data_IF_282451611416
#
_entry.id   IF_282451611416
#
_cell.length_a   1.000
_cell.length_b   1.000
_cell.length_c   1.000
_cell.angle_alpha   90.00
_cell.angle_beta   90.00
_cell.angle_gamma   90.00
#
_symmetry.space_group_name_H-M   'P 1'
#
loop_
_entity.id
_entity.type
_entity.pdbx_description
1 polymer ?
#
# COMPACT_ATOMS: atom_id res chain seq x y z
N UNK A 1 76.53 -44.36 35.47
CA UNK A 1 75.93 -42.76 35.13
C UNK A 1 74.84 -42.63 34.02
N UNK A 2 73.42 -42.15 34.49
CA UNK A 2 72.18 -41.42 33.54
C UNK A 2 71.29 -43.19 33.13
N UNK A 3 70.13 -43.10 33.42
CA UNK A 3 69.03 -43.56 33.13
C UNK A 3 68.42 -43.08 31.82
N UNK A 4 68.01 -43.67 31.02
CA UNK A 4 66.90 -43.18 29.82
C UNK A 4 65.49 -43.57 29.83
N UNK A 5 64.67 -43.33 30.59
CA UNK A 5 63.03 -43.57 30.18
C UNK A 5 62.42 -43.33 29.01
N UNK A 6 61.11 -44.41 28.43
CA UNK A 6 60.70 -44.35 27.77
C UNK A 6 59.61 -43.10 27.71
N UNK A 7 59.89 -42.05 26.96
CA UNK A 7 58.34 -41.00 26.38
C UNK A 7 57.72 -41.76 25.73
N UNK A 8 56.10 -41.55 26.79
CA UNK A 8 55.20 -41.78 26.09
C UNK A 8 54.67 -40.44 25.52
N UNK A 9 54.08 -40.94 23.90
CA UNK A 9 53.69 -39.78 23.23
C UNK A 9 52.21 -39.57 23.75
N UNK A 10 52.09 -38.47 24.05
CA UNK A 10 50.44 -38.07 24.23
C UNK A 10 49.71 -38.01 23.59
N UNK A 11 48.81 -38.31 22.69
CA UNK A 11 47.52 -37.89 21.49
C UNK A 11 47.02 -36.86 22.36
N UNK A 12 47.44 -35.63 21.50
CA UNK A 12 46.90 -34.85 21.66
C UNK A 12 45.09 -34.32 20.99
N UNK A 13 44.22 -34.69 22.28
CA UNK A 13 42.74 -34.02 22.10
C UNK A 13 42.89 -32.84 21.61
N UNK A 14 42.43 -32.40 20.08
CA UNK A 14 42.48 -31.40 19.77
C UNK A 14 40.75 -31.16 20.39
N UNK A 15 41.15 -30.04 21.43
CA UNK A 15 39.85 -29.64 22.03
C UNK A 15 39.18 -29.41 21.30
N UNK A 16 37.69 -29.35 20.31
CA UNK A 16 36.84 -28.02 19.71
C UNK A 16 36.18 -27.28 20.74
N UNK A 17 36.71 -26.09 19.39
CA UNK A 17 36.54 -25.19 20.11
C UNK A 17 34.91 -24.66 20.21
N UNK A 18 34.69 -25.06 21.49
CA UNK A 18 33.55 -25.16 21.95
C UNK A 18 32.26 -23.76 22.02
N UNK A 19 33.47 -22.40 22.26
CA UNK A 19 32.78 -21.46 22.20
C UNK A 19 31.61 -20.85 21.00
N UNK A 20 32.84 -21.29 20.00
CA UNK A 20 32.36 -20.98 18.74
C UNK A 20 31.33 -21.39 18.46
N UNK A 21 31.21 -22.86 18.51
CA UNK A 21 30.05 -24.09 18.38
C UNK A 21 28.88 -23.34 19.24
N UNK A 22 28.95 -23.40 20.44
CA UNK A 22 27.67 -22.78 21.47
C UNK A 22 27.33 -21.58 20.95
N UNK A 23 28.16 -20.61 20.93
CA UNK A 23 27.59 -19.13 19.93
C UNK A 23 26.51 -19.67 18.73
N UNK A 24 27.27 -20.07 17.68
CA UNK A 24 26.18 -20.67 16.68
C UNK A 24 25.53 -21.51 16.89
N UNK A 25 25.12 -21.91 17.70
CA UNK A 25 23.84 -22.87 18.17
C UNK A 25 22.90 -21.59 19.05
N UNK A 26 23.60 -20.81 20.34
CA UNK A 26 22.51 -19.61 20.44
C UNK A 26 22.09 -19.14 19.60
N UNK A 27 22.80 -18.68 18.19
CA UNK A 27 22.01 -17.85 17.00
C UNK A 27 21.27 -18.93 16.72
N UNK A 28 21.97 -19.95 15.94
CA UNK A 28 20.35 -20.67 15.54
C UNK A 28 19.41 -20.57 16.54
N UNK A 29 19.31 -21.22 17.54
CA UNK A 29 18.55 -20.79 18.60
C UNK A 29 17.28 -19.28 18.34
N UNK A 30 18.24 -18.21 18.44
CA UNK A 30 17.66 -17.59 18.48
C UNK A 30 16.52 -17.06 17.26
N UNK A 31 17.54 -17.58 16.20
CA UNK A 31 16.40 -17.60 15.12
C UNK A 31 15.07 -17.84 14.99
N UNK A 32 15.27 -19.56 15.36
CA UNK A 32 14.35 -20.57 15.38
C UNK A 32 13.08 -20.20 16.45
N UNK A 33 13.05 -18.84 17.74
CA UNK A 33 12.46 -18.47 18.56
C UNK A 33 11.85 -17.10 17.97
N UNK A 34 11.95 -16.36 16.76
CA UNK A 34 10.98 -15.75 16.30
C UNK A 34 10.11 -16.26 16.22
N UNK A 35 8.91 -15.69 16.58
CA UNK A 35 7.77 -15.69 16.27
C UNK A 35 7.11 -15.76 15.13
N UNK A 36 6.38 -16.36 14.43
CA UNK A 36 5.61 -16.78 13.54
C UNK A 36 5.18 -15.30 12.83
N UNK A 37 4.68 -14.13 14.11
CA UNK A 37 4.04 -12.93 13.60
C UNK A 37 5.30 -11.91 13.04
N UNK A 38 6.38 -12.19 14.09
CA UNK A 38 8.11 -11.36 14.17
C UNK A 38 8.41 -11.54 12.18
N UNK A 39 8.11 -13.10 11.63
CA UNK A 39 8.64 -13.25 10.64
C UNK A 39 7.58 -12.81 9.32
N UNK A 40 6.78 -12.83 9.91
CA UNK A 40 5.49 -12.11 9.28
C UNK A 40 5.25 -10.97 8.69
N UNK A 41 5.60 -10.34 9.83
CA UNK A 41 6.11 -8.91 9.75
C UNK A 41 7.64 -8.52 9.16
N UNK A 42 8.50 -9.34 8.92
CA UNK A 42 9.76 -8.77 7.56
C UNK A 42 9.30 -9.21 6.92
N UNK A 43 8.23 -10.29 6.55
CA UNK A 43 8.31 -10.44 5.00
C UNK A 43 7.26 -9.70 4.20
N UNK A 44 6.38 -8.98 5.23
CA UNK A 44 5.60 -8.09 4.76
C UNK A 44 6.04 -6.84 3.76
N UNK A 45 7.04 -6.30 4.03
CA UNK A 45 7.49 -5.12 3.42
C UNK A 45 8.81 -5.85 1.90
N UNK A 46 7.84 -6.00 1.17
CA UNK A 46 8.10 -6.29 -0.38
C UNK A 46 7.57 -5.35 -1.11
N UNK A 47 8.66 -4.71 -1.26
CA UNK A 47 8.15 -3.55 -2.62
C UNK A 47 7.44 -4.12 -3.76
N UNK A 48 6.20 -3.71 -3.86
CA UNK A 48 5.61 -3.88 -5.24
C UNK A 48 4.73 -5.17 -4.83
N UNK A 49 4.35 -5.82 -3.57
CA UNK A 49 3.33 -6.06 -3.60
C UNK A 49 2.09 -5.41 -3.11
N UNK A 50 0.68 -5.97 -3.41
CA UNK A 50 -0.49 -4.84 -3.03
C UNK A 50 -1.07 -5.04 -1.37
N UNK A 51 -1.10 -3.70 -0.75
CA UNK A 51 -1.05 -3.55 0.50
C UNK A 51 -2.74 -3.53 0.50
N UNK A 52 -4.13 -3.85 1.12
CA UNK A 52 -5.47 -3.26 1.33
C UNK A 52 -4.31 -1.77 2.24
N UNK A 53 -5.69 -1.04 2.04
CA UNK A 53 -6.04 0.05 3.22
C UNK A 53 -7.42 0.22 3.50
N UNK A 54 -7.30 0.61 4.90
CA UNK A 54 -8.57 1.12 5.20
C UNK A 54 -9.55 1.88 4.16
N UNK A 55 -10.74 1.82 4.15
CA UNK A 55 -11.77 3.07 3.78
C UNK A 55 -11.23 4.69 4.25
N UNK A 56 -11.22 4.51 5.71
CA UNK A 56 -11.15 5.66 6.80
C UNK A 56 -9.51 5.82 6.71
N UNK A 57 -8.64 4.93 6.21
CA UNK A 57 -7.01 5.75 6.18
C UNK A 57 -7.30 7.13 5.05
N UNK A 58 -6.71 8.05 5.79
CA UNK A 58 -6.40 9.95 5.41
C UNK A 58 -5.81 9.23 3.92
N UNK A 59 -5.23 8.09 3.63
CA UNK A 59 -4.15 8.24 2.39
C UNK A 59 -5.10 8.00 1.24
N UNK A 60 -6.23 6.96 1.64
CA UNK A 60 -7.25 6.25 0.72
C UNK A 60 -8.50 7.32 0.40
N UNK A 61 -8.23 8.08 1.32
CA UNK A 61 -9.80 9.40 0.94
C UNK A 61 -9.20 10.45 0.35
N UNK A 62 -7.84 10.97 0.25
CA UNK A 62 -6.88 11.96 -0.35
C UNK A 62 -6.76 11.27 -2.07
N UNK A 63 -6.75 9.51 -2.06
CA UNK A 63 -6.21 9.10 -3.52
C UNK A 63 -7.60 8.96 -3.75
N UNK A 64 -9.13 8.82 -3.37
CA UNK A 64 -10.32 8.99 -4.02
C UNK A 64 -10.63 9.89 -4.26
N UNK A 65 -10.50 11.36 -3.34
CA UNK A 65 -10.37 12.68 -3.90
C UNK A 65 -9.95 12.79 -5.39
N UNK A 66 -8.58 12.94 -5.05
CA UNK A 66 -7.77 13.51 -6.64
C UNK A 66 -8.30 12.49 -7.92
N UNK A 67 -8.46 10.88 -7.74
CA UNK A 67 -9.22 10.24 -8.55
C UNK A 67 -10.51 10.48 -9.05
N UNK A 68 -11.36 11.03 -8.29
CA UNK A 68 -13.07 11.54 -8.73
C UNK A 68 -12.79 13.10 -9.38
N UNK A 69 -11.93 13.92 -8.69
CA UNK A 69 -11.09 15.22 -9.42
C UNK A 69 -10.84 14.65 -10.51
N UNK A 70 -9.72 14.23 -11.07
CA UNK A 70 -9.73 13.85 -12.53
C UNK A 70 -10.52 12.72 -13.21
N UNK A 71 -11.22 12.60 -12.87
CA UNK A 71 -12.43 11.44 -13.45
C UNK A 71 -13.60 12.56 -13.60
N UNK A 72 -13.64 13.91 -12.89
CA UNK A 72 -14.94 14.58 -13.42
C UNK A 72 -14.10 15.42 -14.30
N UNK A 73 -12.90 16.10 -15.02
CA UNK A 73 -12.63 16.91 -15.24
C UNK A 73 -12.19 16.06 -16.65
N UNK A 74 -12.24 14.35 -16.41
CA UNK A 74 -12.06 13.76 -17.91
C UNK A 74 -13.36 13.49 -18.28
N UNK A 75 -14.65 13.88 -17.66
CA UNK A 75 -15.93 13.42 -17.71
C UNK A 75 -16.76 14.41 -18.84
N UNK A 76 -17.29 13.33 -20.28
CA UNK A 76 -17.76 14.16 -20.54
C UNK A 76 -19.37 14.71 -20.16
N UNK A 77 -19.80 14.27 -18.86
CA UNK A 77 -20.73 14.38 -18.18
C UNK A 77 -20.99 16.47 -17.43
N UNK A 78 -21.94 17.04 -17.95
CA UNK A 78 -22.24 18.42 -17.44
C UNK A 78 -22.63 18.36 -16.03
N UNK A 79 -22.61 17.45 -15.20
CA UNK A 79 -22.63 17.57 -13.97
C UNK A 79 -21.07 17.29 -13.12
N UNK A 80 -20.78 17.60 -12.34
CA UNK A 80 -19.74 16.80 -11.29
C UNK A 80 -19.94 16.06 -10.58
N UNK A 81 -19.69 14.48 -9.97
CA UNK A 81 -19.53 13.21 -9.33
C UNK A 81 -19.20 13.61 -8.21
N UNK A 82 -19.79 13.59 -6.89
CA UNK A 82 -18.88 12.64 -5.80
C UNK A 82 -19.07 11.83 -5.15
N UNK A 83 -17.68 10.76 -4.53
CA UNK A 83 -17.45 10.22 -4.15
C UNK A 83 -18.48 9.83 -2.62
N UNK A 84 -19.37 8.89 -2.61
CA UNK A 84 -20.19 8.86 -1.78
C UNK A 84 -19.93 7.50 -0.29
N UNK A 85 -19.03 6.89 -0.87
CA UNK A 85 -18.75 5.09 -0.50
C UNK A 85 -17.01 4.81 -1.23
N UNK A 86 -16.35 4.66 -0.28
CA UNK A 86 -15.10 4.24 -0.72
C UNK A 86 -15.86 2.26 0.16
N UNK A 87 -15.28 1.71 -1.30
CA UNK A 87 -16.18 0.08 -1.11
C UNK A 87 -14.41 -0.67 -0.93
N UNK A 88 -13.73 -0.33 -1.45
CA UNK A 88 -12.11 -0.81 -1.23
C UNK A 88 -11.18 -0.02 -1.79
N UNK A 89 -10.10 -0.20 -0.93
CA UNK A 89 -8.57 0.49 -1.26
C UNK A 89 -7.24 -0.42 -1.16
N UNK A 90 -7.05 -0.30 -2.28
CA UNK A 90 -5.18 -0.94 -2.05
C UNK A 90 -4.37 -0.26 -2.43
N UNK A 91 -3.10 -0.49 -2.21
CA UNK A 91 -1.90 0.59 -2.83
C UNK A 91 -0.67 -0.94 -3.24
N UNK A 92 0.17 0.03 -4.13
CA UNK A 92 1.43 -0.74 -4.31
C UNK A 92 2.59 0.43 -4.42
N UNK A 93 3.26 -0.08 -4.12
CA UNK A 93 4.78 0.38 -3.94
C UNK A 93 5.54 0.56 -5.29
N UNK A 94 5.17 1.37 -5.99
CA UNK A 94 6.24 1.34 -7.41
C UNK A 94 7.43 2.60 -8.02
N UNK A 95 7.36 3.05 -9.00
CA UNK A 95 8.19 4.63 -9.04
C UNK A 95 7.43 5.68 -8.68
N UNK A 96 6.35 5.41 -7.63
CA UNK A 96 5.64 6.46 -6.45
C UNK A 96 4.48 5.18 -5.66
N UNK A 97 3.30 6.06 -5.90
CA UNK A 97 2.50 4.39 -5.10
C UNK A 97 1.08 4.67 -6.17
N UNK A 98 0.69 3.42 -6.02
CA UNK A 98 -0.56 3.02 -7.12
C UNK A 98 -1.70 2.47 -6.39
N UNK A 99 -2.60 3.30 -6.33
CA UNK A 99 -3.59 2.99 -5.38
C UNK A 99 -4.55 2.04 -6.68
N UNK A 100 -5.26 1.43 -5.82
CA UNK A 100 -6.41 0.71 -6.29
C UNK A 100 -7.56 1.06 -5.58
N UNK A 101 -8.47 1.27 -5.97
CA UNK A 101 -9.72 2.68 -5.40
C UNK A 101 -11.17 1.79 -6.12
N UNK A 102 -11.80 1.33 -5.69
CA UNK A 102 -13.80 0.93 -5.69
C UNK A 102 -14.51 1.81 -5.32
N UNK A 103 -15.09 2.61 -5.55
CA UNK A 103 -15.78 4.03 -5.15
C UNK A 103 -17.03 4.09 -5.36
N UNK A 104 -17.77 4.21 -4.82
CA UNK A 104 -19.38 4.29 -5.23
C UNK A 104 -19.41 6.12 -5.60
N UNK A 105 -20.24 7.11 -6.65
CA UNK A 105 -19.83 7.96 -6.86
C UNK A 105 -21.77 8.47 -7.08
N UNK A 106 -22.03 9.65 -7.06
CA UNK A 106 -23.55 9.89 -6.82
C UNK A 106 -23.01 11.44 -7.69
N UNK A 107 -24.07 11.67 -9.51
CA UNK A 107 -24.82 12.63 -9.68
C UNK A 107 -24.65 13.79 -8.61
N UNK A 108 -24.20 15.08 -8.58
CA UNK A 108 -24.38 16.27 -7.95
C UNK A 108 -25.14 17.38 -8.97
N UNK A 109 -26.19 18.15 -7.98
CA UNK A 109 -26.60 19.63 -8.99
C UNK A 109 -25.43 20.56 -9.70
N UNK A 110 -23.91 20.78 -8.80
CA UNK A 110 -23.18 21.49 -9.27
C UNK A 110 -22.88 21.01 -11.29
N UNK A 111 -23.26 22.25 -11.76
CA UNK A 111 -23.14 22.04 -13.08
C UNK A 111 -21.18 22.73 -13.28
N UNK A 112 -20.92 22.18 -14.44
CA UNK A 112 -19.09 22.25 -14.96
C UNK A 112 -19.60 24.02 -15.66
N UNK A 113 -19.46 24.37 -15.25
CA UNK A 113 -19.22 25.76 -16.44
C UNK A 113 -17.67 26.36 -16.40
N UNK A 114 -17.18 27.47 -17.57
CA UNK A 114 -15.95 27.57 -17.50
C UNK A 114 -15.16 28.42 -16.48
N UNK A 115 -16.44 28.97 -15.57
CA UNK A 115 -15.38 29.49 -14.16
C UNK A 115 -15.70 28.40 -13.08
N UNK A 116 -15.71 27.38 -12.95
CA UNK A 116 -16.26 26.00 -12.06
C UNK A 116 -14.65 25.93 -11.89
N UNK A 117 -12.88 26.03 -12.73
CA UNK A 117 -11.90 25.69 -13.02
C UNK A 117 -11.50 24.38 -12.35
N UNK A 118 -10.20 24.27 -12.33
CA UNK A 118 -10.04 22.92 -12.58
C UNK A 118 -9.94 22.10 -10.89
N UNK A 119 -10.26 23.02 -9.69
CA UNK A 119 -9.89 22.69 -8.83
C UNK A 119 -11.54 22.96 -8.08
N UNK A 120 -12.84 22.38 -7.78
CA UNK A 120 -13.95 22.33 -7.48
C UNK A 120 -14.04 21.93 -5.86
N UNK A 121 -14.32 22.29 -4.79
CA UNK A 121 -14.93 21.54 -3.57
C UNK A 121 -16.27 21.51 -4.17
N UNK A 122 -15.88 19.70 -4.05
CA UNK A 122 -17.43 18.65 -3.96
C UNK A 122 -18.03 18.68 -2.87
N UNK A 123 -17.00 19.04 -1.79
CA UNK A 123 -17.98 18.67 -0.22
C UNK A 123 -19.67 19.84 -0.26
N UNK A 124 -19.30 20.95 -1.14
CA UNK A 124 -20.25 22.29 -1.45
C UNK A 124 -21.32 21.96 -2.55
N UNK A 125 -21.36 20.72 -3.11
CA UNK A 125 -21.85 20.35 -4.36
C UNK A 125 -22.90 19.46 -3.34
N UNK A 126 -24.30 19.60 -3.89
CA UNK A 126 -25.39 18.93 -3.35
C UNK A 126 -25.51 17.76 -4.33
N UNK A 127 -25.71 16.51 -3.61
CA UNK A 127 -26.35 15.47 -4.31
C UNK A 127 -27.32 15.76 -5.16
N UNK A 128 -27.48 15.28 -6.25
CA UNK A 128 -28.59 15.22 -7.49
C UNK A 128 -30.28 14.30 -6.57
N UNK A 129 -31.25 14.73 -6.90
CA UNK A 129 -32.32 14.17 -6.30
C UNK A 129 -33.19 13.77 -7.52
N UNK A 130 -33.68 12.51 -7.01
CA UNK A 130 -35.21 12.54 -8.23
C UNK A 130 -34.48 12.10 -9.43
N UNK A 131 -35.13 12.22 -10.93
CA UNK A 131 -34.90 12.09 -12.54
C UNK A 131 -33.70 12.16 -12.30
N UNK A 132 -32.99 13.27 -11.92
CA UNK A 132 -31.53 13.43 -12.03
C UNK A 132 -30.39 12.76 -10.88
N UNK A 133 -30.59 12.02 -10.12
CA UNK A 133 -29.57 11.07 -9.64
C UNK A 133 -29.21 9.96 -10.77
N UNK A 134 -27.86 10.00 -10.26
CA UNK A 134 -27.41 8.97 -11.05
C UNK A 134 -26.17 8.67 -10.10
N UNK A 135 -26.06 6.97 -10.22
CA UNK A 135 -25.14 6.31 -9.14
C UNK A 135 -24.09 5.58 -9.95
N UNK A 136 -23.06 5.97 -10.17
CA UNK A 136 -22.34 4.65 -10.42
C UNK A 136 -20.97 4.09 -9.60
N UNK A 137 -20.68 3.03 -9.61
CA UNK A 137 -19.82 1.93 -9.19
C UNK A 137 -18.48 2.25 -10.59
N UNK A 138 -17.41 2.80 -9.52
CA UNK A 138 -16.57 2.92 -10.68
C UNK A 138 -14.98 1.91 -9.51
N UNK A 139 -14.16 1.37 -10.74
CA UNK A 139 -12.70 1.23 -10.22
C UNK A 139 -11.98 1.58 -11.01
N UNK A 140 -10.64 2.28 -10.25
CA UNK A 140 -9.88 3.24 -10.48
C UNK A 140 -8.19 2.72 -9.95
N UNK A 141 -7.70 3.13 -10.76
CA UNK A 141 -6.33 3.40 -10.56
C UNK A 141 -5.52 4.39 -10.67
N UNK A 142 -5.33 4.90 -9.80
CA UNK A 142 -4.28 6.11 -9.53
C UNK A 142 -2.71 5.69 -8.88
N UNK A 143 -1.88 6.92 -9.68
CA UNK A 143 -0.69 7.22 -9.45
C UNK A 143 -0.13 8.55 -8.86
N UNK A 144 0.10 8.18 -7.41
CA UNK A 144 0.64 9.57 -6.71
C UNK A 144 2.32 9.10 -6.73
N UNK A 145 2.85 10.12 -7.24
CA UNK A 145 4.13 10.42 -7.00
C UNK A 145 4.53 11.43 -6.07
N UNK A 146 4.77 11.60 -5.25
CA UNK A 146 4.78 13.15 -4.10
C UNK A 146 6.34 13.69 -4.64
N UNK A 147 7.00 13.45 -5.31
CA UNK A 147 8.50 13.70 -4.60
C UNK A 147 8.87 14.50 -6.69
N UNK A 148 7.53 14.23 -7.23
CA UNK A 148 6.96 15.00 -8.17
C UNK A 148 6.14 16.00 -8.54
N UNK A 149 5.57 16.07 -6.84
CA UNK A 149 4.48 16.45 -6.99
C UNK A 149 3.33 16.36 -8.30
N UNK A 150 2.96 14.88 -8.25
CA UNK A 150 2.58 14.33 -9.55
C UNK A 150 1.25 13.71 -9.33
N UNK A 151 0.39 13.95 -9.77
CA UNK A 151 -0.76 12.27 -9.57
C UNK A 151 -1.39 12.71 -10.78
N UNK A 152 -2.22 11.26 -11.08
CA UNK A 152 -2.48 10.77 -12.28
C UNK A 152 -3.25 9.79 -12.45
N UNK A 153 -4.41 10.11 -12.51
CA UNK A 153 -5.67 8.81 -13.16
C UNK A 153 -5.35 8.15 -14.35
N UNK A 154 -4.80 6.75 -13.74
CA UNK A 154 -4.32 5.81 -15.07
C UNK A 154 -5.20 5.11 -15.61
N UNK A 155 -6.39 4.76 -15.04
CA UNK A 155 -7.51 4.01 -15.75
C UNK A 155 -8.62 4.69 -14.75
N UNK A 156 -9.71 4.43 -15.41
CA UNK A 156 -11.29 4.45 -14.78
C UNK A 156 -12.17 3.41 -15.55
N UNK A 157 -12.49 2.47 -14.72
CA UNK A 157 -14.38 1.79 -15.20
C UNK A 157 -15.17 2.14 -14.29
N UNK A 158 -16.47 2.62 -14.96
CA UNK A 158 -17.48 2.69 -14.33
C UNK A 158 -18.94 2.64 -14.74
N UNK A 159 -19.84 1.31 -14.06
CA UNK A 159 -20.87 1.43 -14.55
C UNK A 159 -21.79 2.44 -13.80
N UNK A 160 -23.11 2.27 -14.29
CA UNK A 160 -24.18 3.08 -13.46
C UNK A 160 -24.82 1.88 -12.69
N UNK A 161 -25.28 2.02 -11.54
CA UNK A 161 -26.24 1.39 -10.31
C UNK A 161 -27.60 1.61 -9.99
#
# INVERSE_FOLDING_TARGET
MQDGAPVLTSAAMERPHFPLAMGLALLAFCLLTLSPDARAELRGRRTGERQYLSPNDPRAQRAAQAAVSSYNMGSNSLYYFRDTKIVGAEYQMVAGLKYYLTLVLESTQCRKTRVSGDHMDLTTCPLAAGAQQEKLHCDFELLDVPWKNMTQLLKHDCKQV
#
